data_IF_140244627901
#
_entry.id   IF_140244627901
#
_cell.length_a   1.000
_cell.length_b   1.000
_cell.length_c   1.000
_cell.angle_alpha   90.00
_cell.angle_beta   90.00
_cell.angle_gamma   90.00
#
_symmetry.space_group_name_H-M   'P 1'
#
loop_
_entity.id
_entity.type
_entity.pdbx_description
1 polymer ?
#
# COMPACT_ATOMS: atom_id res chain seq x y z
N UNK A 1 -6.95 -1.04 10.94
CA UNK A 1 -7.42 -2.25 10.80
C UNK A 1 -7.62 -3.01 12.43
N UNK A 2 -8.63 -3.25 12.86
CA UNK A 2 -8.96 -3.54 14.19
C UNK A 2 -8.45 -5.43 14.26
N UNK A 3 -8.12 -5.62 15.79
CA UNK A 3 -7.78 -6.78 15.78
C UNK A 3 -8.81 -7.74 15.27
N UNK A 4 -10.06 -7.83 15.81
CA UNK A 4 -11.29 -8.37 15.38
C UNK A 4 -11.45 -8.63 13.51
N UNK A 5 -10.36 -8.43 13.17
CA UNK A 5 -10.69 -8.07 11.55
C UNK A 5 -11.22 -9.34 10.77
N UNK A 6 -11.98 -9.30 9.69
CA UNK A 6 -11.52 -10.47 9.03
C UNK A 6 -10.59 -9.91 7.84
N UNK A 7 -9.53 -10.17 7.95
CA UNK A 7 -8.26 -9.98 7.21
C UNK A 7 -8.48 -9.96 5.70
N UNK A 8 -8.86 -11.36 4.87
CA UNK A 8 -9.11 -11.75 3.84
C UNK A 8 -10.32 -10.23 3.54
N UNK A 9 -11.16 -10.22 3.91
CA UNK A 9 -12.26 -9.51 3.02
C UNK A 9 -11.89 -7.93 3.61
N UNK A 10 -10.74 -7.20 4.46
CA UNK A 10 -10.26 -5.82 4.65
C UNK A 10 -9.33 -5.82 3.26
N UNK A 11 -8.75 -6.65 3.51
CA UNK A 11 -7.51 -6.65 2.47
C UNK A 11 -7.80 -6.63 1.18
N UNK A 12 -8.83 -7.47 0.57
CA UNK A 12 -9.66 -7.04 -0.98
C UNK A 12 -10.23 -5.60 -0.69
N UNK A 13 -10.60 -5.13 0.38
CA UNK A 13 -11.48 -3.56 -0.17
C UNK A 13 -10.38 -2.90 -0.07
N UNK A 14 -9.23 -2.61 0.97
CA UNK A 14 -7.84 -2.24 1.06
C UNK A 14 -7.68 -2.40 -0.65
N UNK A 15 -6.81 -3.32 -0.78
CA UNK A 15 -6.88 -3.69 -2.34
C UNK A 15 -7.46 -2.67 -3.63
N UNK A 16 -8.52 -3.00 -3.43
CA UNK A 16 -9.47 -2.50 -4.68
C UNK A 16 -9.15 -0.62 -4.04
N UNK A 17 -9.76 -0.41 -3.01
CA UNK A 17 -9.50 1.16 -2.76
C UNK A 17 -7.74 2.13 -3.02
N UNK A 18 -6.91 0.93 -3.22
CA UNK A 18 -5.87 1.67 -3.14
C UNK A 18 -5.22 1.31 -5.16
N UNK A 19 -5.81 0.26 -5.34
CA UNK A 19 -5.67 -0.21 -6.85
C UNK A 19 -6.35 0.87 -7.88
N UNK A 20 -7.61 1.08 -7.31
CA UNK A 20 -8.54 1.70 -8.45
C UNK A 20 -7.70 2.90 -8.70
N UNK A 21 -7.64 3.17 -10.09
CA UNK A 21 -6.89 4.24 -10.74
C UNK A 21 -5.29 4.02 -10.81
N UNK A 22 -4.98 2.79 -10.27
CA UNK A 22 -3.36 2.90 -9.49
C UNK A 22 -2.97 3.93 -8.57
N UNK A 23 -4.03 3.73 -7.33
CA UNK A 23 -4.17 4.34 -6.53
C UNK A 23 -3.98 6.43 -6.45
N UNK A 24 -4.39 6.50 -7.82
CA UNK A 24 -4.48 8.11 -8.22
C UNK A 24 -5.85 8.67 -8.18
N UNK A 25 -5.82 8.81 -6.74
CA UNK A 25 -7.31 9.42 -6.75
C UNK A 25 -6.97 9.67 -5.00
N UNK A 26 -7.57 10.93 -4.62
CA UNK A 26 -7.81 11.52 -3.27
C UNK A 26 -8.57 10.90 -1.90
N UNK A 27 -9.12 9.55 -2.46
CA UNK A 27 -9.84 8.55 -1.23
C UNK A 27 -9.06 7.41 -1.33
N UNK A 28 -7.82 7.03 -1.84
CA UNK A 28 -7.12 5.69 -2.11
C UNK A 28 -6.51 6.13 -0.72
N UNK A 29 -6.10 4.62 0.46
CA UNK A 29 -5.53 4.30 1.44
C UNK A 29 -4.00 5.03 1.18
N UNK A 30 -3.85 5.67 1.67
CA UNK A 30 -2.18 5.98 1.56
C UNK A 30 -1.46 4.98 2.53
N UNK A 31 -1.80 5.06 3.71
CA UNK A 31 -1.24 4.04 4.37
C UNK A 31 -2.21 3.22 5.46
N UNK A 32 -1.86 2.05 5.98
CA UNK A 32 -2.37 1.32 6.76
C UNK A 32 -1.72 1.21 7.91
N UNK A 33 -2.63 1.16 8.94
CA UNK A 33 -2.49 0.46 10.47
C UNK A 33 -3.14 -0.78 10.76
N UNK A 34 -1.76 -1.12 11.09
CA UNK A 34 -2.30 -3.05 11.71
C UNK A 34 -1.80 -3.08 12.96
N UNK A 35 -2.44 -4.12 13.80
CA UNK A 35 -2.03 -4.86 14.81
C UNK A 35 -0.32 -5.49 14.88
N UNK A 36 0.10 -4.77 15.80
CA UNK A 36 1.55 -5.89 15.53
C UNK A 36 1.22 -7.41 15.11
N UNK A 37 2.35 -8.00 14.55
CA UNK A 37 2.19 -9.58 14.47
C UNK A 37 1.49 -9.85 13.40
N UNK A 38 0.15 -8.80 12.68
CA UNK A 38 -0.67 -9.31 11.92
C UNK A 38 -0.02 -9.13 10.62
N UNK A 39 0.98 -8.45 10.08
CA UNK A 39 1.70 -7.94 8.77
C UNK A 39 1.94 -9.22 8.05
N UNK A 40 2.51 -10.44 8.53
CA UNK A 40 2.50 -11.53 7.47
C UNK A 40 0.92 -11.82 6.49
N UNK A 41 -0.24 -12.24 7.39
CA UNK A 41 -1.16 -12.33 7.44
C UNK A 41 -1.93 -11.12 6.18
N UNK A 42 -1.71 -9.79 6.85
CA UNK A 42 -2.08 -9.22 5.79
C UNK A 42 -1.50 -9.24 4.49
N UNK A 43 -0.67 -9.01 4.57
CA UNK A 43 1.23 -9.49 3.15
C UNK A 43 0.17 -10.36 2.39
N UNK A 44 0.08 -11.41 2.27
CA UNK A 44 0.02 -12.64 2.01
C UNK A 44 -1.88 -12.37 1.93
N UNK A 45 -2.83 -11.83 2.54
CA UNK A 45 -4.44 -11.57 2.42
C UNK A 45 -4.28 -10.33 0.99
N UNK A 46 -3.55 -9.52 1.05
CA UNK A 46 -3.46 -8.71 0.13
C UNK A 46 -2.76 -8.64 -1.27
N UNK A 47 -1.64 -9.93 -0.81
CA UNK A 47 -1.27 -10.68 -2.28
C UNK A 47 -2.39 -11.11 -3.24
N UNK A 48 -3.28 -11.95 -2.43
CA UNK A 48 -4.28 -12.67 -2.98
C UNK A 48 -5.30 -11.59 -3.32
N UNK A 49 -5.65 -10.72 -2.63
CA UNK A 49 -6.54 -9.76 -3.14
C UNK A 49 -5.95 -8.91 -4.54
N UNK A 50 -4.63 -8.41 -4.71
CA UNK A 50 -4.38 -7.82 -5.96
C UNK A 50 -4.15 -8.81 -6.96
N UNK A 51 -4.07 -9.97 -7.19
CA UNK A 51 -4.00 -11.49 -7.82
C UNK A 51 -5.58 -11.47 -8.09
N UNK A 52 -6.70 -11.46 -7.60
CA UNK A 52 -8.20 -11.70 -7.58
C UNK A 52 -8.39 -10.82 -8.54
N UNK A 53 -7.83 -9.06 -8.49
CA UNK A 53 -8.42 -8.09 -9.25
C UNK A 53 -7.88 -7.61 -10.05
N UNK A 54 -6.33 -8.20 -10.82
CA UNK A 54 -5.54 -7.98 -11.64
C UNK A 54 -4.99 -9.28 -11.83
N UNK A 55 -4.74 -10.29 -12.69
CA UNK A 55 -4.31 -11.45 -13.00
C UNK A 55 -2.60 -11.07 -13.58
N UNK A 56 -2.52 -9.66 -13.66
CA UNK A 56 -1.85 -9.39 -14.72
C UNK A 56 -1.42 -7.75 -14.22
N UNK A 57 -0.31 -7.36 -14.29
CA UNK A 57 -0.47 -5.75 -14.22
C UNK A 57 0.29 -5.42 -15.50
N UNK A 58 1.45 -5.37 -16.05
CA UNK A 58 2.51 -5.08 -17.11
C UNK A 58 1.52 -5.63 -18.52
N UNK A 59 1.24 -4.92 -19.25
CA UNK A 59 0.11 -4.53 -20.34
C UNK A 59 -1.30 -5.26 -20.17
N UNK A 60 -1.76 -5.13 -18.99
CA UNK A 60 -3.48 -5.18 -18.69
C UNK A 60 -4.13 -3.94 -18.67
N UNK A 61 -5.27 -3.44 -20.00
CA UNK A 61 -5.76 -2.22 -20.03
C UNK A 61 -6.90 -1.95 -19.17
N UNK A 62 -7.01 -2.89 -18.24
CA UNK A 62 -8.09 -2.60 -16.84
C UNK A 62 -7.29 -2.08 -16.09
N UNK A 63 -5.61 -2.02 -15.96
CA UNK A 63 -4.95 -1.31 -14.62
C UNK A 63 -4.42 -0.26 -15.54
N UNK A 64 -4.85 1.10 -14.83
CA UNK A 64 -4.46 2.51 -15.33
C UNK A 64 -2.73 2.21 -15.11
N UNK A 65 -2.32 3.57 -15.99
CA UNK A 65 -0.69 4.01 -15.83
C UNK A 65 -0.68 4.88 -15.13
N UNK A 66 0.54 5.29 -14.43
CA UNK A 66 0.48 6.37 -13.86
C UNK A 66 0.49 7.40 -14.79
N UNK A 67 0.33 8.86 -14.71
CA UNK A 67 -0.52 9.56 -15.30
C UNK A 67 0.59 10.49 -16.17
N UNK A 68 1.95 10.43 -15.60
CA UNK A 68 3.24 11.00 -16.76
C UNK A 68 4.51 10.27 -16.23
N UNK A 69 5.60 10.69 -17.14
CA UNK A 69 6.63 10.00 -16.51
C UNK A 69 7.37 10.49 -15.51
N UNK A 70 7.23 11.99 -15.35
CA UNK A 70 7.45 12.07 -13.71
C UNK A 70 7.46 11.58 -12.83
N UNK A 71 5.61 11.61 -12.60
CA UNK A 71 5.21 11.25 -11.58
C UNK A 71 5.32 9.73 -11.45
N UNK A 72 5.61 9.21 -12.42
CA UNK A 72 6.41 7.54 -12.34
C UNK A 72 7.53 7.37 -11.58
N UNK A 73 8.51 8.57 -11.88
CA UNK A 73 9.74 8.54 -11.50
C UNK A 73 10.15 9.07 -10.02
N UNK A 74 8.87 9.79 -9.73
CA UNK A 74 8.96 10.33 -8.08
C UNK A 74 8.49 9.22 -7.49
N UNK A 75 7.55 8.06 -7.74
CA UNK A 75 6.85 6.95 -6.92
C UNK A 75 8.07 5.95 -6.79
N UNK A 76 9.15 5.58 -8.12
CA UNK A 76 10.07 5.11 -7.98
C UNK A 76 10.86 4.90 -6.79
N UNK A 77 11.16 6.84 -7.26
CA UNK A 77 12.61 7.37 -6.41
C UNK A 77 11.87 7.13 -4.42
N UNK A 78 10.69 7.36 -4.64
CA UNK A 78 10.25 7.09 -2.92
C UNK A 78 10.42 6.08 -2.42
N UNK A 79 10.23 4.76 -3.01
CA UNK A 79 10.24 3.46 -2.80
C UNK A 79 11.81 2.90 -3.13
N UNK A 80 13.02 3.53 -3.69
CA UNK A 80 13.84 3.32 -3.49
C UNK A 80 14.96 3.82 -2.31
N UNK A 81 14.04 4.84 -2.03
CA UNK A 81 14.65 5.63 -0.71
C UNK A 81 14.35 4.89 0.45
N UNK A 82 12.78 4.63 0.08
CA UNK A 82 12.43 3.94 1.05
C UNK A 82 13.42 2.47 1.53
N UNK A 83 13.70 1.87 0.66
CA UNK A 83 14.74 0.46 0.49
C UNK A 83 16.39 1.38 1.37
N UNK A 84 16.61 2.30 0.86
CA UNK A 84 18.17 2.91 1.19
C UNK A 84 18.22 3.51 2.72
N UNK A 85 16.62 3.50 3.01
CA UNK A 85 16.44 3.83 4.74
C UNK A 85 16.26 2.54 5.54
N UNK A 86 16.17 1.58 4.86
CA UNK A 86 16.38 0.34 5.45
C UNK A 86 14.59 -0.11 5.76
N UNK A 87 13.55 0.31 4.97
CA UNK A 87 12.21 -0.17 5.07
C UNK A 87 12.47 -1.33 4.03
N UNK A 88 11.80 -2.58 4.31
CA UNK A 88 11.00 -4.00 3.58
C UNK A 88 10.53 -3.49 2.49
N UNK A 89 10.59 -3.43 1.02
CA UNK A 89 9.59 -3.11 -0.04
C UNK A 89 9.06 -4.86 -0.64
N UNK A 90 7.74 -4.95 -0.41
CA UNK A 90 7.28 -6.38 -0.97
C UNK A 90 6.33 -5.85 -2.48
N UNK A 91 7.40 -6.10 -3.50
CA UNK A 91 6.34 -5.84 -4.90
C UNK A 91 5.67 -6.94 -4.98
N UNK A 92 4.39 -6.54 -5.89
CA UNK A 92 3.35 -7.86 -5.66
C UNK A 92 3.74 -7.80 -7.56
N UNK A 93 3.78 -9.06 -7.71
CA UNK A 93 3.28 -9.36 -8.95
C UNK A 93 2.53 -10.91 -9.12
N UNK A 94 1.25 -10.10 -9.72
CA UNK A 94 0.42 -11.37 -9.56
C UNK A 94 0.27 -12.72 -10.71
N UNK A 95 1.14 -11.95 -11.42
CA UNK A 95 1.75 -13.68 -12.80
C UNK A 95 2.59 -14.16 -12.25
N UNK A 96 3.82 -14.02 -11.42
CA UNK A 96 4.60 -14.40 -10.69
C UNK A 96 3.96 -15.30 -10.11
N UNK A 97 3.29 -15.36 -8.88
CA UNK A 97 2.61 -15.79 -8.06
C UNK A 97 3.23 -15.88 -6.50
N UNK A 98 4.24 -15.50 -6.39
CA UNK A 98 4.97 -14.58 -5.63
C UNK A 98 5.72 -13.46 -5.33
N UNK A 99 5.38 -12.88 -3.76
CA UNK A 99 6.18 -11.76 -3.72
C UNK A 99 7.76 -11.23 -4.17
N UNK A 100 7.75 -10.32 -5.18
CA UNK A 100 8.76 -10.17 -5.52
C UNK A 100 9.79 -9.18 -4.48
N UNK A 101 11.03 -9.59 -4.33
CA UNK A 101 11.77 -8.54 -3.65
C UNK A 101 11.87 -7.54 -4.41
N UNK A 102 11.48 -6.37 -3.86
CA UNK A 102 11.79 -5.64 -4.47
C UNK A 102 13.46 -5.30 -4.90
N UNK A 103 13.89 -5.30 -6.11
CA UNK A 103 15.38 -4.65 -6.76
C UNK A 103 14.37 -3.41 -7.57
N UNK A 104 14.80 -2.51 -8.02
CA UNK A 104 13.97 -0.92 -8.45
C UNK A 104 14.23 -1.33 -10.18
N UNK A 105 14.52 -2.04 -10.37
CA UNK A 105 14.48 -2.55 -11.95
C UNK A 105 13.14 -3.22 -12.08
N UNK A 106 12.67 -3.99 -11.28
CA UNK A 106 11.82 -4.91 -11.60
C UNK A 106 9.62 -4.00 -11.02
N UNK A 107 9.95 -2.45 -11.28
CA UNK A 107 8.94 -1.95 -11.31
C UNK A 107 7.98 -1.24 -12.80
N UNK A 108 8.00 -2.39 -13.70
CA UNK A 108 8.03 -2.02 -14.81
C UNK A 108 8.96 -1.43 -15.56
N UNK A 109 8.90 -1.85 -17.26
CA UNK A 109 9.79 -1.29 -18.01
C UNK A 109 9.82 0.17 -17.94
N UNK A 110 8.56 0.90 -17.62
CA UNK A 110 8.55 2.54 -17.34
C UNK A 110 7.77 2.93 -18.66
N UNK A 111 7.86 2.10 -19.93
CA UNK A 111 7.09 2.57 -21.32
C UNK A 111 5.93 2.39 -20.85
N UNK A 112 5.16 1.46 -20.80
CA UNK A 112 3.75 1.47 -20.10
C UNK A 112 3.12 2.24 -18.69
N UNK A 113 4.03 2.64 -18.08
CA UNK A 113 4.10 3.53 -17.19
C UNK A 113 2.71 2.55 -15.85
N UNK A 114 2.89 1.69 -15.90
CA UNK A 114 2.10 0.58 -15.39
C UNK A 114 2.76 0.36 -13.99
N UNK A 115 2.75 0.52 -12.62
CA UNK A 115 3.71 0.22 -12.22
C UNK A 115 2.92 -0.82 -10.62
N UNK A 116 3.63 -1.70 -10.19
CA UNK A 116 3.69 -3.18 -9.87
C UNK A 116 3.22 -2.39 -8.57
N UNK A 117 1.89 -2.70 -7.75
CA UNK A 117 1.26 -2.39 -6.48
C UNK A 117 2.54 -3.20 -5.19
N UNK A 118 2.86 -2.22 -4.59
CA UNK A 118 3.87 -2.80 -3.28
C UNK A 118 3.49 -2.48 -1.80
N UNK A 119 4.17 -3.40 -1.01
CA UNK A 119 3.82 -3.01 0.41
C UNK A 119 4.99 -2.67 1.05
N UNK A 120 5.26 -1.57 2.01
CA UNK A 120 6.58 -1.07 2.00
C UNK A 120 6.00 -1.23 4.21
N UNK A 121 6.64 -2.13 4.27
CA UNK A 121 7.01 -2.24 6.30
C UNK A 121 8.22 -1.69 6.39
N UNK A 122 8.13 -0.91 7.87
CA UNK A 122 9.18 -0.34 8.54
C UNK A 122 9.33 0.89 7.75
N UNK A 123 8.21 1.59 7.31
CA UNK A 123 8.57 2.53 6.85
C UNK A 123 8.66 3.70 8.21
N UNK A 124 9.10 4.76 8.29
CA UNK A 124 9.67 5.87 9.20
C UNK A 124 9.35 7.51 8.99
N UNK A 125 8.58 8.60 9.75
CA UNK A 125 7.80 9.44 9.57
C UNK A 125 8.87 10.49 8.84
N UNK A 126 10.20 10.23 8.97
CA UNK A 126 11.41 10.90 7.96
C UNK A 126 11.47 10.46 6.70
N UNK A 127 10.78 9.02 6.42
CA UNK A 127 11.27 8.79 4.36
C UNK A 127 9.81 9.57 3.58
N UNK A 128 10.22 9.89 2.76
CA UNK A 128 9.32 10.81 1.70
C UNK A 128 7.79 9.83 1.67
N UNK A 129 7.83 8.76 2.01
CA UNK A 129 6.46 8.13 1.30
C UNK A 129 5.62 8.65 2.49
N UNK A 130 6.04 8.89 3.46
CA UNK A 130 5.18 9.40 4.70
C UNK A 130 5.16 10.63 4.82
N UNK A 131 5.85 11.79 4.08
CA UNK A 131 5.51 13.26 4.51
C UNK A 131 4.73 13.55 3.04
N UNK A 132 4.61 12.96 2.15
CA UNK A 132 3.71 13.60 0.85
C UNK A 132 3.11 12.52 0.55
N UNK A 133 1.95 13.36 0.26
CA UNK A 133 0.75 12.31 -0.33
C UNK A 133 1.19 11.52 -1.77
N UNK A 134 1.31 10.11 -1.33
CA UNK A 134 1.77 9.20 -2.49
C UNK A 134 0.99 9.25 -3.71
N UNK A 135 -0.06 9.18 -4.11
CA UNK A 135 -1.20 8.99 -5.24
C UNK A 135 -0.35 8.20 -6.60
N UNK A 136 -0.33 6.65 -5.94
CA UNK A 136 0.14 5.48 -6.94
C UNK A 136 -0.38 4.22 -5.26
N UNK A 137 0.50 3.23 -6.48
CA UNK A 137 0.48 2.42 -5.59
C UNK A 137 1.39 1.34 -5.11
N UNK A 138 1.48 2.12 -3.99
CA UNK A 138 2.21 2.06 -3.09
C UNK A 138 1.82 2.24 -1.59
N UNK A 139 1.40 1.27 -0.88
CA UNK A 139 0.87 0.91 0.51
C UNK A 139 1.67 0.76 1.90
N UNK A 140 2.33 1.81 2.59
CA UNK A 140 3.02 1.79 3.78
C UNK A 140 2.10 0.93 4.97
N UNK A 141 2.83 0.00 5.34
CA UNK A 141 2.37 -0.89 6.43
C UNK A 141 2.82 -0.12 7.84
N UNK A 142 1.72 0.32 8.84
CA UNK A 142 2.18 0.86 9.96
C UNK A 142 1.99 -0.15 11.24
N UNK A 143 2.53 -0.99 12.10
CA UNK A 143 2.06 -1.61 13.19
C UNK A 143 1.96 -0.67 14.24
N UNK A 144 0.81 -1.10 15.08
CA UNK A 144 0.21 -0.77 16.30
C UNK A 144 0.21 -1.45 17.57
N UNK A 145 0.30 -1.57 18.74
CA UNK A 145 0.51 -2.10 19.72
C UNK A 145 -0.69 -2.29 20.31
N UNK A 146 -1.33 -0.59 20.81
CA UNK A 146 -2.31 -0.18 21.33
C UNK A 146 -3.32 0.84 19.99
N UNK A 147 -4.69 0.55 20.00
CA UNK A 147 -5.55 1.31 19.42
C UNK A 147 -4.91 2.81 20.05
N UNK A 148 -4.92 2.91 20.90
CA UNK A 148 -4.80 4.74 20.82
C UNK A 148 -2.59 5.00 20.18
N UNK A 149 -2.10 4.16 20.09
CA UNK A 149 -1.18 4.16 19.40
C UNK A 149 -1.28 4.61 18.13
N UNK A 150 -2.54 3.86 17.30
CA UNK A 150 -2.86 3.91 15.65
C UNK A 150 -3.79 5.92 15.69
N UNK A 151 -4.10 5.72 16.69
CA UNK A 151 -4.85 7.29 16.96
C UNK A 151 -3.84 8.18 17.10
N UNK A 152 -3.07 8.37 18.72
CA UNK A 152 -1.79 9.44 18.04
C UNK A 152 -1.32 9.33 16.62
N UNK A 153 -0.81 8.45 15.80
CA UNK A 153 -0.27 8.60 15.16
C UNK A 153 -1.27 9.38 14.26
N UNK A 154 -2.33 9.04 13.85
CA UNK A 154 -3.49 9.66 13.01
C UNK A 154 -3.30 11.06 13.06
N UNK A 155 -3.31 11.96 14.65
CA UNK A 155 -3.60 12.86 15.02
C UNK A 155 -2.42 13.99 15.49
N UNK A 156 -1.09 13.44 14.75
CA UNK A 156 0.33 13.51 15.07
C UNK A 156 0.45 14.27 13.64
N UNK A 157 -0.08 13.17 12.48
CA UNK A 157 -0.02 14.18 11.26
C UNK A 157 -1.43 15.09 10.49
N UNK A 158 -1.24 15.91 9.65
CA UNK A 158 -2.07 16.61 8.81
C UNK A 158 -3.52 15.78 8.83
N UNK A 159 -4.78 16.33 9.24
CA UNK A 159 -5.93 16.18 9.10
C UNK A 159 -6.03 15.34 7.89
N UNK A 160 -6.58 13.77 7.75
CA UNK A 160 -6.81 13.24 6.48
C UNK A 160 -8.29 13.22 5.64
N UNK A 161 -8.36 13.06 4.12
CA UNK A 161 -9.17 13.48 3.69
C UNK A 161 -10.34 12.69 4.21
N UNK A 162 -9.98 11.26 4.11
CA UNK A 162 -10.80 9.86 4.12
C UNK A 162 -10.23 9.22 5.49
N UNK A 163 -10.81 8.44 6.61
CA UNK A 163 -10.53 7.58 7.06
C UNK A 163 -11.48 6.29 7.07
N UNK A 164 -10.57 4.77 6.83
CA UNK A 164 -11.09 3.98 6.90
C UNK A 164 -11.38 3.00 7.88
N UNK A 165 -12.44 2.34 8.48
CA UNK A 165 -12.30 1.43 9.76
C UNK A 165 -12.77 -0.41 9.14
N UNK A 166 -11.55 -0.65 9.52
CA UNK A 166 -12.17 -2.40 9.25
C UNK A 166 -12.43 -3.21 10.56
N UNK A 167 -13.13 -3.31 11.29
CA UNK A 167 -13.07 -4.03 12.43
C UNK A 167 -14.57 -4.67 12.45
N UNK A 168 -15.15 -5.23 13.49
CA UNK A 168 -16.35 -5.96 13.27
C UNK A 168 -17.00 -5.77 14.62
N UNK A 169 -16.48 -5.00 15.84
CA UNK A 169 -16.84 -4.41 17.21
C UNK A 169 -17.52 -3.10 16.74
N UNK A 170 -18.44 -2.71 17.00
CA UNK A 170 -19.56 -1.69 16.71
C UNK A 170 -19.09 -0.45 18.21
N UNK A 171 -18.25 -1.16 18.72
CA UNK A 171 -18.09 -0.10 20.46
C UNK A 171 -16.55 0.61 20.17
N UNK A 172 -15.80 0.51 18.62
CA UNK A 172 -14.85 0.77 18.53
C UNK A 172 -15.02 1.92 17.48
N UNK A 173 -16.28 2.62 16.83
CA UNK A 173 -16.55 3.08 15.90
C UNK A 173 -16.74 4.38 16.61
#
# INVERSE_FOLDING_TARGET
VATDVDMPAAALKIAHGKLLNAGQTCIAPDYVLLPRGREAEFSQAYQAAVARLFPSIEGNPDYASIITPRHYARLRTMLQQAQTQGAEVHTIDPASGKPVAATVGTLGDGASRQMLPSLVFGATPAMALMQEEIFGPILPVISYERLDDAVAHINAGPRPLALYWFGRSDAVR
#
